data_IF_571838057154
#
_entry.id   IF_571838057154
#
_cell.length_a   1.000
_cell.length_b   1.000
_cell.length_c   1.000
_cell.angle_alpha   90.00
_cell.angle_beta   90.00
_cell.angle_gamma   90.00
#
_symmetry.space_group_name_H-M   'P 1'
#
loop_
_entity.id
_entity.type
_entity.pdbx_description
1 polymer ?
#
# COMPACT_ATOMS: atom_id res chain seq x y z
N UNK A 1 12.87 18.31 -0.76
CA UNK A 1 13.06 16.32 -0.38
C UNK A 1 12.12 15.66 0.91
N UNK A 2 12.12 16.27 2.18
CA UNK A 2 11.11 15.82 3.54
C UNK A 2 9.85 15.50 2.89
N UNK A 3 9.12 16.86 1.89
CA UNK A 3 7.75 16.55 1.49
C UNK A 3 7.82 15.17 0.89
N UNK A 4 8.50 15.35 -0.54
CA UNK A 4 8.36 13.91 -1.34
C UNK A 4 8.57 12.49 -0.73
N UNK A 5 9.93 12.36 0.28
CA UNK A 5 9.72 11.43 1.20
C UNK A 5 8.72 10.68 1.67
N UNK A 6 8.03 11.95 2.65
CA UNK A 6 6.53 12.07 3.13
C UNK A 6 5.50 11.15 2.25
N UNK A 7 5.67 12.07 0.99
CA UNK A 7 4.39 11.36 0.12
C UNK A 7 5.02 9.80 -0.22
N UNK A 8 6.21 9.27 -0.39
CA UNK A 8 6.40 8.49 -1.08
C UNK A 8 5.81 7.23 0.08
N UNK A 9 6.45 7.45 1.51
CA UNK A 9 6.15 6.34 2.59
C UNK A 9 4.14 6.32 2.79
N UNK A 10 3.61 8.12 2.62
CA UNK A 10 2.11 7.50 2.52
C UNK A 10 1.67 6.72 1.44
N UNK A 11 2.45 7.05 0.31
CA UNK A 11 1.42 6.54 -1.24
C UNK A 11 2.22 4.81 -0.59
N UNK A 12 3.00 4.26 0.09
CA UNK A 12 2.73 3.19 0.12
C UNK A 12 1.76 2.22 1.50
N UNK A 13 1.67 3.04 2.37
CA UNK A 13 0.88 2.90 3.22
C UNK A 13 -0.44 2.73 2.95
N UNK A 14 -0.70 3.44 1.93
CA UNK A 14 -2.04 3.44 1.30
C UNK A 14 -2.28 2.30 -0.04
N UNK A 15 -1.38 2.12 -0.18
CA UNK A 15 -1.28 0.58 -1.15
C UNK A 15 -1.96 -0.66 -0.15
N UNK A 16 -0.45 -0.58 0.73
CA UNK A 16 -0.77 -1.65 1.86
C UNK A 16 -2.43 -1.58 2.54
N UNK A 17 -2.63 -0.69 3.17
CA UNK A 17 -4.17 -0.69 3.56
C UNK A 17 -5.31 -1.44 2.51
N UNK A 18 -5.15 -0.71 1.52
CA UNK A 18 -6.16 -1.50 0.45
C UNK A 18 -5.84 -2.77 -0.10
N UNK A 19 -4.61 -2.96 0.10
CA UNK A 19 -4.54 -4.43 -0.20
C UNK A 19 -5.09 -5.46 1.11
N UNK A 20 -5.20 -5.08 2.48
CA UNK A 20 -4.96 -5.59 3.30
C UNK A 20 -6.85 -5.43 4.12
N UNK A 21 -6.89 -4.47 4.34
CA UNK A 21 -7.98 -3.88 4.82
C UNK A 21 -9.69 -4.24 4.50
N UNK A 22 -9.77 -3.80 3.05
CA UNK A 22 -10.97 -4.18 2.13
C UNK A 22 -11.40 -5.65 2.21
N UNK A 23 -10.24 -6.23 2.30
CA UNK A 23 -10.36 -8.23 1.86
C UNK A 23 -10.76 -8.27 3.16
N UNK A 24 -10.07 -8.10 4.22
CA UNK A 24 -10.45 -8.82 5.80
C UNK A 24 -11.59 -8.27 5.93
N UNK A 25 -11.96 -7.04 6.12
CA UNK A 25 -13.78 -6.55 5.73
C UNK A 25 -14.80 -7.21 4.84
N UNK A 26 -14.27 -7.41 3.59
CA UNK A 26 -15.71 -8.64 2.69
C UNK A 26 -15.43 -10.24 3.32
N UNK A 27 -13.76 -10.11 3.85
CA UNK A 27 -14.00 -11.89 4.58
C UNK A 27 -14.88 -12.01 6.00
N UNK A 28 -14.92 -10.93 6.80
CA UNK A 28 -15.83 -10.97 8.01
C UNK A 28 -16.75 -10.76 7.90
N UNK A 29 -17.33 -9.56 6.97
CA UNK A 29 -18.76 -9.78 6.39
C UNK A 29 -19.44 -11.23 5.52
N UNK A 30 -18.56 -12.08 4.84
CA UNK A 30 -18.86 -12.99 4.33
C UNK A 30 -19.45 -14.18 5.63
N UNK A 31 -18.18 -14.02 6.79
CA UNK A 31 -18.68 -14.63 7.71
C UNK A 31 -19.48 -14.58 8.56
N UNK A 32 -20.07 -13.20 8.65
CA UNK A 32 -21.46 -12.53 9.48
C UNK A 32 -22.75 -13.11 9.03
N UNK A 33 -22.43 -12.79 7.13
CA UNK A 33 -23.72 -12.80 6.82
C UNK A 33 -23.54 -13.77 5.91
N UNK A 34 -23.87 -15.11 6.22
CA UNK A 34 -23.38 -16.23 5.35
C UNK A 34 -25.01 -16.32 3.91
N UNK A 35 -25.58 -15.61 4.05
CA UNK A 35 -26.80 -15.41 3.08
C UNK A 35 -27.06 -14.56 2.11
N UNK A 36 -25.09 -13.62 2.17
CA UNK A 36 -24.99 -13.01 1.07
C UNK A 36 -23.37 -14.00 0.48
N UNK A 37 -24.33 -14.99 -0.68
CA UNK A 37 -23.29 -16.18 -1.26
C UNK A 37 -22.27 -15.22 -1.92
N UNK A 38 -21.25 -15.61 -2.08
CA UNK A 38 -20.36 -14.71 -2.81
C UNK A 38 -20.41 -15.03 -4.08
N UNK A 39 -20.61 -16.39 -4.28
CA UNK A 39 -20.52 -16.83 -5.69
C UNK A 39 -21.67 -16.64 -6.54
N UNK A 40 -22.93 -16.04 -6.19
CA UNK A 40 -24.12 -16.42 -6.40
C UNK A 40 -24.51 -14.56 -7.21
N UNK A 41 -23.58 -13.66 -6.19
CA UNK A 41 -24.09 -12.31 -6.08
C UNK A 41 -22.46 -11.65 -7.03
N UNK A 42 -21.84 -12.26 -6.89
CA UNK A 42 -20.71 -11.42 -7.70
C UNK A 42 -19.61 -10.51 -6.85
N UNK A 43 -20.39 -10.85 -5.39
CA UNK A 43 -19.67 -10.18 -4.18
C UNK A 43 -18.39 -10.67 -4.28
N UNK A 44 -18.12 -12.02 -4.81
CA UNK A 44 -16.65 -12.78 -3.85
C UNK A 44 -15.25 -12.05 -4.83
N UNK A 45 -15.79 -11.41 -5.99
CA UNK A 45 -15.04 -11.28 -7.19
C UNK A 45 -14.30 -9.72 -6.17
N UNK A 46 -14.80 -8.43 -5.66
CA UNK A 46 -14.17 -7.45 -5.04
C UNK A 46 -12.84 -7.76 -4.30
N UNK A 47 -12.79 -8.81 -3.94
CA UNK A 47 -11.81 -8.92 -2.38
C UNK A 47 -10.92 -9.27 -3.14
N UNK A 48 -10.51 -10.41 -4.26
CA UNK A 48 -9.83 -10.16 -5.40
C UNK A 48 -9.75 -9.14 -5.79
N UNK A 49 -10.12 -8.52 -6.44
CA UNK A 49 -9.84 -7.19 -6.98
C UNK A 49 -8.62 -6.12 -6.33
N UNK A 50 -9.31 -5.65 -5.48
CA UNK A 50 -8.41 -5.42 -4.03
C UNK A 50 -7.48 -5.99 -3.97
N UNK A 51 -6.74 -7.28 -3.61
CA UNK A 51 -5.84 -8.16 -3.82
C UNK A 51 -5.16 -7.50 -4.86
N UNK A 52 -5.51 -8.02 -5.95
CA UNK A 52 -4.59 -7.53 -7.69
C UNK A 52 -4.01 -5.92 -7.15
N UNK A 53 -5.05 -5.43 -7.30
CA UNK A 53 -4.87 -3.62 -7.17
C UNK A 53 -4.05 -3.36 -6.57
N UNK A 54 -3.91 -3.93 -4.61
CA UNK A 54 -3.25 -4.01 -4.10
C UNK A 54 -1.79 -4.25 -4.58
N UNK A 55 -1.72 -5.11 -4.90
CA UNK A 55 0.03 -6.26 -5.39
C UNK A 55 0.23 -5.41 -6.32
N UNK A 56 -0.37 -4.67 -7.35
CA UNK A 56 0.04 -4.20 -8.50
C UNK A 56 0.22 -2.43 -8.09
N UNK A 57 -0.03 -1.85 -7.23
CA UNK A 57 0.60 -0.79 -6.67
C UNK A 57 1.28 -0.69 -5.42
N UNK A 58 1.64 -1.63 -5.30
CA UNK A 58 2.83 -2.32 -3.97
C UNK A 58 4.47 -2.51 -5.40
N UNK A 59 3.77 -3.26 -6.15
CA UNK A 59 5.23 -3.42 -7.05
C UNK A 59 5.81 -2.09 -7.68
N UNK A 60 5.06 -0.91 -7.67
CA UNK A 60 5.38 0.31 -7.60
C UNK A 60 5.76 1.21 -6.64
N UNK A 61 5.14 1.28 -5.89
CA UNK A 61 5.14 1.97 -4.84
C UNK A 61 6.53 1.45 -3.80
N UNK A 62 6.68 0.03 -3.70
CA UNK A 62 8.03 -0.59 -2.48
C UNK A 62 9.33 0.27 -3.80
N UNK A 63 9.86 -0.01 -4.99
CA UNK A 63 10.86 -0.07 -5.52
C UNK A 63 11.05 2.14 -5.53
N UNK A 64 9.86 2.72 -5.78
CA UNK A 64 9.97 3.99 -5.10
C UNK A 64 10.32 4.49 -3.85
N UNK A 65 9.46 4.19 -2.70
CA UNK A 65 9.84 4.55 -1.49
C UNK A 65 11.15 4.01 -1.16
N UNK A 66 11.56 3.22 -1.43
CA UNK A 66 12.84 2.44 -1.65
C UNK A 66 14.31 3.57 -2.26
N UNK A 67 14.11 3.82 -3.31
CA UNK A 67 14.97 5.13 -3.96
C UNK A 67 14.94 6.15 -3.37
N UNK A 68 13.31 6.81 -2.90
CA UNK A 68 13.64 7.97 -1.92
C UNK A 68 13.95 7.95 -0.67
N UNK A 69 13.92 6.78 0.09
CA UNK A 69 14.82 6.46 0.90
C UNK A 69 16.33 6.50 1.02
N UNK A 70 17.08 5.70 0.08
CA UNK A 70 18.17 5.71 -0.34
C UNK A 70 18.68 7.44 -0.30
N UNK A 71 17.98 8.17 -1.55
CA UNK A 71 17.83 9.94 -1.85
C UNK A 71 18.34 10.46 -0.61
N UNK A 72 17.28 10.26 0.35
CA UNK A 72 17.12 10.96 1.69
C UNK A 72 18.29 10.76 2.39
N UNK A 73 19.13 9.60 2.47
CA UNK A 73 20.05 9.69 3.27
C UNK A 73 21.12 9.99 2.84
N UNK A 74 21.43 9.60 1.47
CA UNK A 74 22.42 10.16 0.57
C UNK A 74 22.44 11.92 0.56
N UNK A 75 21.40 12.49 0.71
CA UNK A 75 21.54 13.66 0.92
C UNK A 75 21.29 14.61 2.23
N UNK A 76 21.11 13.75 3.24
CA UNK A 76 21.51 14.05 4.54
C UNK A 76 22.96 13.91 5.05
N UNK A 77 23.66 12.77 4.62
CA UNK A 77 24.57 12.59 4.68
C UNK A 77 25.71 13.51 4.01
N UNK A 78 25.44 14.03 2.75
CA UNK A 78 26.56 14.71 2.23
C UNK A 78 26.26 16.65 2.73
N UNK A 79 24.92 16.91 3.27
CA UNK A 79 24.61 18.02 3.35
C UNK A 79 24.94 18.05 5.13
N UNK A 80 25.26 17.37 5.99
CA UNK A 80 26.21 17.34 7.43
C UNK A 80 27.51 17.58 6.93
N UNK A 81 28.37 16.65 6.50
CA UNK A 81 29.64 16.82 6.16
C UNK A 81 29.88 18.09 5.40
N UNK A 82 29.36 18.56 5.11
CA UNK A 82 29.55 20.20 4.91
C UNK A 82 29.50 21.45 5.61
N UNK A 83 29.11 21.21 6.96
CA UNK A 83 28.81 21.99 8.04
C UNK A 83 29.37 21.39 8.70
N UNK A 84 30.77 20.74 8.76
CA UNK A 84 32.62 20.42 9.11
C UNK A 84 32.78 21.21 8.93
#
# INVERSE_FOLDING_TARGET
MKKIFFASQILLAINLFILIVPPAVFLIAFKLFPSINPTENGFGAYPLLFIVCGIAGLFVTIPFSAIMIILYLLYKYKFSKNRQ
#
